data_IF_616267430607
#
_entry.id   IF_616267430607
#
_cell.length_a   1.000
_cell.length_b   1.000
_cell.length_c   1.000
_cell.angle_alpha   90.00
_cell.angle_beta   90.00
_cell.angle_gamma   90.00
#
_symmetry.space_group_name_H-M   'P 1'
#
loop_
_entity.id
_entity.type
_entity.pdbx_description
1 polymer ?
#
# COMPACT_ATOMS: atom_id res chain seq x y z
N UNK A 1 -41.65 40.16 -31.90
CA UNK A 1 -40.47 40.44 -30.29
C UNK A 1 -39.75 39.30 -30.14
N UNK A 2 -38.79 39.39 -30.57
CA UNK A 2 -37.74 37.84 -30.49
C UNK A 2 -37.48 38.36 -28.75
N UNK A 3 -37.16 36.87 -28.20
CA UNK A 3 -37.04 36.72 -27.45
C UNK A 3 -35.89 36.08 -27.25
N UNK A 4 -34.85 36.27 -27.15
CA UNK A 4 -33.31 35.38 -26.82
C UNK A 4 -32.70 35.46 -25.68
N UNK A 5 -32.98 34.89 -24.47
CA UNK A 5 -31.91 35.07 -23.36
C UNK A 5 -31.06 34.06 -23.72
N UNK A 6 -29.75 34.67 -24.12
CA UNK A 6 -28.17 33.85 -23.41
C UNK A 6 -27.62 35.32 -22.88
N UNK A 7 -27.33 34.82 -21.55
CA UNK A 7 -26.61 35.98 -20.93
C UNK A 7 -25.69 34.23 -20.18
N UNK A 8 -24.50 34.09 -20.82
CA UNK A 8 -23.51 33.47 -20.14
C UNK A 8 -22.50 34.62 -19.75
N UNK A 9 -22.41 34.80 -18.60
CA UNK A 9 -21.44 35.66 -18.21
C UNK A 9 -19.93 35.10 -18.28
N UNK A 10 -19.69 34.55 -19.17
CA UNK A 10 -18.31 34.31 -18.69
C UNK A 10 -17.07 35.35 -18.28
N UNK A 11 -17.06 35.60 -16.83
CA UNK A 11 -15.51 35.92 -16.74
C UNK A 11 -14.17 35.48 -16.27
N UNK A 12 -14.04 35.52 -17.36
CA UNK A 12 -12.56 35.48 -17.90
C UNK A 12 -11.44 36.53 -17.04
N UNK A 13 -11.27 35.96 -15.41
CA UNK A 13 -10.39 36.70 -15.02
C UNK A 13 -9.33 36.79 -15.75
N UNK A 14 -8.82 37.68 -16.88
CA UNK A 14 -7.28 38.12 -17.31
C UNK A 14 -7.27 39.60 -15.95
N UNK A 15 -6.97 39.09 -15.34
CA UNK A 15 -6.75 40.14 -14.05
C UNK A 15 -5.32 40.83 -13.73
N UNK A 16 -4.12 40.10 -14.35
CA UNK A 16 -2.67 40.05 -13.95
C UNK A 16 -2.24 41.60 -14.98
N UNK A 17 -3.08 42.40 -15.19
CA UNK A 17 -2.36 43.41 -16.27
C UNK A 17 -2.95 44.91 -15.61
N UNK A 18 -4.08 45.08 -15.25
CA UNK A 18 -4.70 45.69 -14.62
C UNK A 18 -4.45 46.39 -13.64
N UNK A 19 -4.03 45.36 -12.56
CA UNK A 19 -3.69 45.83 -11.08
C UNK A 19 -2.46 46.40 -11.35
N UNK A 20 -1.38 46.61 -11.89
CA UNK A 20 0.16 47.68 -11.57
C UNK A 20 0.09 48.89 -11.84
N UNK A 21 -1.39 49.43 -12.24
CA UNK A 21 -1.50 51.11 -12.72
C UNK A 21 -2.06 51.51 -10.87
N UNK A 22 -2.47 50.94 -10.27
CA UNK A 22 -2.25 51.51 -8.47
C UNK A 22 -1.60 50.48 -7.65
N UNK A 23 -0.14 51.00 -7.25
CA UNK A 23 0.57 50.19 -6.52
C UNK A 23 -0.01 49.50 -4.75
N UNK A 24 -0.14 48.10 -5.20
CA UNK A 24 -0.68 46.92 -4.54
C UNK A 24 0.43 46.86 -3.18
N UNK A 25 -0.13 46.15 -1.97
CA UNK A 25 0.82 45.86 -1.23
C UNK A 25 0.69 44.19 -1.25
N UNK A 26 1.50 43.46 -1.59
CA UNK A 26 2.16 42.07 -1.50
C UNK A 26 2.57 41.27 -0.34
N UNK A 27 1.97 40.59 0.18
CA UNK A 27 2.24 39.90 1.13
C UNK A 27 2.31 38.58 1.29
N UNK A 28 3.23 37.70 1.96
CA UNK A 28 3.14 36.46 2.48
C UNK A 28 3.98 36.05 3.56
N UNK A 29 3.36 35.90 4.66
CA UNK A 29 3.54 34.84 5.90
C UNK A 29 3.88 33.64 5.51
N UNK A 30 5.07 33.67 5.12
CA UNK A 30 5.97 32.23 5.27
C UNK A 30 5.62 31.08 6.37
N UNK A 31 5.61 31.60 7.70
CA UNK A 31 4.77 30.98 8.63
C UNK A 31 3.86 30.26 8.83
N UNK A 32 2.58 31.35 8.41
CA UNK A 32 1.41 31.28 8.34
C UNK A 32 1.00 29.37 8.17
N UNK A 33 1.49 28.88 7.01
CA UNK A 33 1.45 27.46 6.99
C UNK A 33 1.54 26.05 8.08
N UNK A 34 2.85 26.33 8.54
CA UNK A 34 3.08 25.60 10.01
C UNK A 34 2.18 25.94 11.11
N UNK A 35 1.69 27.11 11.47
CA UNK A 35 0.92 27.61 12.15
C UNK A 35 -0.24 27.08 12.46
N UNK A 36 -0.52 27.38 11.40
CA UNK A 36 -2.16 26.58 10.72
C UNK A 36 -1.89 25.11 11.18
N UNK A 37 -1.19 24.34 10.30
CA UNK A 37 -1.17 22.84 10.72
C UNK A 37 -1.13 22.64 12.33
N UNK A 38 -0.27 23.80 13.08
CA UNK A 38 -0.03 23.38 14.16
C UNK A 38 -1.27 23.16 15.48
N UNK A 39 -1.95 24.12 14.88
CA UNK A 39 -3.14 25.24 14.92
C UNK A 39 -4.56 23.98 15.05
N UNK A 40 -4.36 23.52 13.90
CA UNK A 40 -5.16 22.12 13.82
C UNK A 40 -4.85 21.20 13.95
N UNK A 41 -3.71 20.95 14.56
CA UNK A 41 -3.70 19.66 15.65
C UNK A 41 -3.57 20.08 16.86
N UNK A 42 -3.51 21.02 17.46
CA UNK A 42 -3.77 21.24 18.80
C UNK A 42 -5.43 21.37 19.07
N UNK A 43 -6.25 21.73 17.95
CA UNK A 43 -7.47 21.88 18.32
C UNK A 43 -7.90 20.59 18.05
N UNK A 44 -7.55 19.22 16.91
CA UNK A 44 -7.93 18.38 17.35
C UNK A 44 -7.51 17.51 18.78
N UNK A 45 -6.55 17.14 18.95
CA UNK A 45 -5.74 17.00 19.86
C UNK A 45 -7.17 17.32 21.57
N UNK A 46 -7.64 18.48 21.47
CA UNK A 46 -9.02 19.26 22.16
C UNK A 46 -10.18 18.59 22.09
N UNK A 47 -10.19 17.97 21.19
CA UNK A 47 -11.59 17.56 20.02
C UNK A 47 -12.32 19.00 19.80
N UNK A 48 -11.85 19.64 19.84
CA UNK A 48 -12.35 21.32 19.13
C UNK A 48 -13.05 21.21 17.65
N UNK A 49 -13.76 21.68 17.19
CA UNK A 49 -14.42 21.63 16.10
C UNK A 49 -14.60 20.00 15.56
N UNK A 50 -13.83 19.19 16.15
CA UNK A 50 -14.42 17.38 15.02
C UNK A 50 -15.70 17.25 14.97
N UNK A 51 -15.45 17.48 13.75
CA UNK A 51 -17.10 16.99 12.62
C UNK A 51 -16.92 15.60 12.30
N UNK A 52 -15.98 14.74 12.80
CA UNK A 52 -16.42 13.16 12.20
C UNK A 52 -14.92 11.81 13.74
N UNK A 53 -15.42 11.43 13.45
CA UNK A 53 -15.35 9.80 13.98
C UNK A 53 -14.74 8.74 13.08
N UNK A 54 -13.31 8.30 13.12
CA UNK A 54 -12.94 7.08 12.31
C UNK A 54 -12.90 6.10 13.69
N UNK A 55 -13.57 4.82 13.30
CA UNK A 55 -13.36 4.02 14.38
C UNK A 55 -12.85 2.72 13.61
N UNK A 56 -11.80 2.22 14.53
CA UNK A 56 -10.75 1.01 13.83
C UNK A 56 -10.54 0.29 15.45
N UNK A 57 -11.34 -1.15 14.93
CA UNK A 57 -11.60 -1.81 15.88
C UNK A 57 -12.92 -1.44 16.91
N UNK A 58 -12.01 -1.11 18.76
CA UNK A 58 -13.14 -0.40 19.43
C UNK A 58 -12.31 0.90 19.82
N UNK A 59 -11.50 1.54 19.36
CA UNK A 59 -11.11 2.72 19.19
C UNK A 59 -11.31 3.88 18.23
N UNK A 60 -11.93 4.97 19.00
CA UNK A 60 -12.38 5.96 18.09
C UNK A 60 -11.21 7.25 18.49
N UNK A 61 -11.18 7.48 16.48
CA UNK A 61 -10.10 8.77 16.72
C UNK A 61 -11.20 10.17 16.37
N UNK A 62 -11.16 11.07 16.63
CA UNK A 62 -12.04 12.16 16.37
C UNK A 62 -10.60 13.25 15.86
N UNK A 63 -11.34 13.59 14.13
CA UNK A 63 -10.79 14.21 13.86
C UNK A 63 -11.81 15.34 12.95
N UNK A 64 -10.81 16.15 11.93
CA UNK A 64 -11.49 16.88 11.20
C UNK A 64 -11.72 16.24 9.60
N UNK A 65 -13.08 16.82 8.66
CA UNK A 65 -13.70 15.71 7.49
C UNK A 65 -12.62 16.61 6.89
N UNK A 66 -12.46 17.91 6.71
CA UNK A 66 -11.70 18.68 5.78
C UNK A 66 -10.43 18.34 5.63
N UNK A 67 -9.12 18.38 6.65
CA UNK A 67 -8.13 17.86 6.66
C UNK A 67 -7.83 16.32 6.19
N UNK A 68 -8.49 15.72 6.65
CA UNK A 68 -8.52 14.13 6.07
C UNK A 68 -8.86 13.81 4.81
N UNK A 69 -9.72 14.60 4.20
CA UNK A 69 -10.22 14.45 2.75
C UNK A 69 -8.91 15.45 2.11
N UNK A 70 -8.70 16.09 2.30
CA UNK A 70 -7.22 16.68 1.97
C UNK A 70 -6.21 15.94 1.41
N UNK A 71 -5.70 15.49 2.26
CA UNK A 71 -4.89 13.93 2.19
C UNK A 71 -5.03 12.71 1.58
N UNK A 72 -6.36 12.55 1.61
CA UNK A 72 -7.16 10.75 1.28
C UNK A 72 -8.20 11.07 0.30
N UNK A 73 -7.71 10.78 -1.40
CA UNK A 73 -9.24 10.79 -1.95
C UNK A 73 -10.16 10.05 -1.77
N UNK A 74 -9.77 8.94 -1.17
CA UNK A 74 -10.82 7.84 -0.60
C UNK A 74 -12.00 8.37 0.95
N UNK A 75 -11.21 9.26 1.40
CA UNK A 75 -11.79 9.92 2.46
C UNK A 75 -12.76 10.51 2.42
N UNK A 76 -12.03 11.71 1.00
CA UNK A 76 -12.77 12.74 0.59
C UNK A 76 -14.88 12.23 0.03
N UNK A 77 -14.07 10.96 -0.90
CA UNK A 77 -15.10 10.05 -1.07
C UNK A 77 -16.31 9.77 -0.30
N UNK A 78 -15.64 9.08 0.77
CA UNK A 78 -16.53 8.60 1.79
C UNK A 78 -17.51 9.94 2.32
N UNK A 79 -16.54 10.58 2.88
CA UNK A 79 -17.17 12.15 3.53
C UNK A 79 -18.19 13.21 2.56
N UNK A 80 -18.14 12.87 1.20
CA UNK A 80 -18.73 13.51 0.05
C UNK A 80 -20.10 12.55 0.36
N UNK A 81 -20.31 11.46 0.07
CA UNK A 81 -21.33 10.70 -0.31
C UNK A 81 -22.38 10.75 0.77
N UNK A 82 -21.85 10.98 1.98
CA UNK A 82 -22.92 10.64 3.01
C UNK A 82 -23.82 12.47 3.40
N UNK A 83 -22.87 13.41 3.13
CA UNK A 83 -23.53 15.05 2.76
C UNK A 83 -24.76 14.54 2.13
N UNK A 84 -24.95 13.69 0.86
CA UNK A 84 -25.81 14.11 0.53
C UNK A 84 -26.98 12.41 0.76
N UNK A 85 -26.93 12.28 1.85
CA UNK A 85 -28.09 11.00 2.50
C UNK A 85 -28.47 11.43 3.85
N UNK A 86 -28.17 12.29 4.26
CA UNK A 86 -28.83 12.82 5.74
C UNK A 86 -27.76 14.31 6.18
N UNK A 87 -28.53 15.44 6.64
CA UNK A 87 -27.85 16.38 7.26
C UNK A 87 -26.63 15.64 8.67
N UNK A 88 -25.40 15.85 7.79
CA UNK A 88 -24.44 14.43 8.57
C UNK A 88 -24.58 14.60 10.05
N UNK A 89 -25.43 15.28 11.12
CA UNK A 89 -25.85 14.62 12.35
C UNK A 89 -26.76 13.27 12.10
N UNK A 90 -25.52 12.54 13.12
CA UNK A 90 -26.53 11.58 13.68
C UNK A 90 -27.81 12.11 14.17
N UNK A 91 -29.23 11.65 14.14
CA UNK A 91 -30.51 11.78 14.86
C UNK A 91 -30.26 12.12 16.32
N UNK A 92 -29.18 12.00 16.89
CA UNK A 92 -28.58 12.34 18.18
C UNK A 92 -27.74 13.23 18.43
N UNK A 93 -27.36 14.31 17.29
CA UNK A 93 -26.36 15.31 17.49
C UNK A 93 -24.99 14.92 17.47
N UNK A 94 -24.64 13.79 17.11
CA UNK A 94 -23.45 13.31 17.21
C UNK A 94 -22.64 13.34 16.02
N UNK A 95 -21.35 13.37 16.55
CA UNK A 95 -20.52 13.32 14.95
C UNK A 95 -20.51 12.31 14.00
N UNK A 96 -20.40 12.28 12.87
CA UNK A 96 -21.08 10.94 11.94
C UNK A 96 -19.85 9.80 12.55
N UNK A 97 -19.87 8.69 12.63
CA UNK A 97 -18.88 7.90 12.56
C UNK A 97 -18.71 6.75 11.48
N UNK A 98 -17.20 6.68 10.93
CA UNK A 98 -16.99 5.70 10.04
C UNK A 98 -16.23 4.66 10.85
N UNK A 99 -16.48 3.09 10.75
CA UNK A 99 -15.51 1.93 10.91
C UNK A 99 -15.00 1.88 9.33
N UNK A 100 -14.25 2.14 9.69
CA UNK A 100 -12.75 1.88 9.14
C UNK A 100 -13.02 -0.08 8.58
N UNK A 101 -13.27 -0.37 8.04
CA UNK A 101 -13.40 -1.85 7.56
C UNK A 101 -11.49 -2.36 6.89
N UNK A 102 -11.04 -3.41 7.05
CA UNK A 102 -10.80 -4.25 5.77
C UNK A 102 -9.07 -3.59 6.66
N UNK A 103 -8.44 -4.62 6.89
CA UNK A 103 -6.81 -4.77 7.34
C UNK A 103 -6.24 -3.61 7.66
N UNK A 104 -6.78 -2.60 8.15
CA UNK A 104 -6.15 -1.38 8.39
C UNK A 104 -6.01 -1.29 10.15
N UNK A 105 -4.69 -1.13 10.43
CA UNK A 105 -4.19 -1.40 12.12
C UNK A 105 -4.85 -0.10 12.58
N UNK A 106 -4.65 0.21 13.95
CA UNK A 106 -5.02 1.12 14.39
C UNK A 106 -3.18 1.81 14.41
N UNK A 107 -2.46 1.50 14.47
CA UNK A 107 -1.16 2.02 14.28
C UNK A 107 -1.13 2.63 12.95
N UNK A 108 -1.34 2.11 11.64
CA UNK A 108 -1.04 2.86 10.35
C UNK A 108 -2.06 3.94 10.57
N UNK A 109 -3.72 3.86 10.65
CA UNK A 109 -4.45 4.97 10.78
C UNK A 109 -3.69 6.02 12.09
N UNK A 110 -3.04 5.83 12.79
CA UNK A 110 -2.53 7.04 13.67
C UNK A 110 -1.72 7.88 12.88
N UNK A 111 -0.53 7.11 12.37
CA UNK A 111 0.68 7.66 11.69
C UNK A 111 -0.17 8.44 10.70
N UNK A 112 -1.31 8.22 9.98
CA UNK A 112 -1.77 8.46 8.74
C UNK A 112 -2.56 10.33 8.92
N UNK A 113 -3.18 10.04 10.15
CA UNK A 113 -4.07 11.38 10.89
C UNK A 113 -2.86 12.22 11.09
N UNK A 114 -1.25 12.01 12.79
CA UNK A 114 -0.65 12.49 12.67
C UNK A 114 -0.29 13.24 11.36
N UNK A 115 0.10 12.73 10.11
CA UNK A 115 0.47 13.28 9.02
C UNK A 115 -0.55 14.07 8.11
N UNK A 116 -1.91 13.78 8.31
CA UNK A 116 -2.23 14.66 7.74
C UNK A 116 -2.58 15.98 8.66
N UNK A 117 -2.07 16.38 10.16
CA UNK A 117 -1.96 17.37 10.63
C UNK A 117 -0.73 18.12 11.19
N UNK A 118 0.53 17.49 10.56
CA UNK A 118 1.63 17.60 10.62
C UNK A 118 2.66 18.14 9.11
N UNK A 119 2.12 17.20 8.32
CA UNK A 119 2.98 17.40 6.78
C UNK A 119 3.98 16.36 7.30
N UNK A 120 4.21 15.59 7.98
CA UNK A 120 5.49 15.03 8.79
C UNK A 120 5.10 13.57 9.02
N UNK A 121 5.88 12.53 8.20
CA UNK A 121 5.52 11.03 8.65
C UNK A 121 7.17 10.69 9.30
N UNK A 122 6.84 10.22 10.41
CA UNK A 122 7.88 9.59 11.10
C UNK A 122 7.50 8.37 11.79
N UNK A 123 7.74 6.82 11.57
CA UNK A 123 7.78 6.15 11.64
C UNK A 123 8.31 4.70 12.09
N UNK A 124 8.78 4.42 12.37
CA UNK A 124 9.58 3.15 13.22
C UNK A 124 9.48 2.12 11.93
N UNK A 125 10.93 1.76 11.79
CA UNK A 125 10.76 0.71 10.65
C UNK A 125 9.97 -0.89 10.45
N UNK A 126 9.59 -1.46 12.13
CA UNK A 126 8.81 -2.60 12.04
C UNK A 126 7.43 -2.24 11.82
N UNK A 127 6.84 -0.32 11.96
CA UNK A 127 5.61 0.00 11.59
C UNK A 127 5.60 0.46 10.17
N UNK A 128 6.15 0.27 9.48
CA UNK A 128 6.07 0.70 8.08
C UNK A 128 5.08 0.23 7.14
N UNK A 129 5.13 -1.30 6.97
CA UNK A 129 4.06 -2.42 6.96
C UNK A 129 2.95 -1.60 6.81
N UNK A 130 2.44 -1.37 8.05
CA UNK A 130 1.10 -1.01 8.99
C UNK A 130 0.54 0.34 8.22
N UNK A 131 1.88 1.12 7.93
CA UNK A 131 1.15 2.59 7.51
C UNK A 131 1.01 2.35 6.13
N UNK A 132 1.66 1.51 5.55
CA UNK A 132 1.83 0.97 3.84
C UNK A 132 1.11 0.49 3.26
N UNK A 133 0.01 0.25 4.38
CA UNK A 133 -1.56 -0.74 4.14
C UNK A 133 -2.56 0.35 4.04
N UNK A 134 -2.62 0.72 5.30
CA UNK A 134 -3.36 2.07 5.66
C UNK A 134 -3.49 2.77 4.61
N UNK A 135 -2.07 3.31 3.84
CA UNK A 135 -2.01 4.51 3.22
C UNK A 135 -2.41 4.07 1.87
N UNK A 136 -2.63 2.86 1.25
CA UNK A 136 -2.79 2.45 0.43
C UNK A 136 -3.94 1.97 0.15
N UNK A 137 -5.00 1.51 0.90
CA UNK A 137 -6.39 1.27 1.16
C UNK A 137 -7.32 3.15 1.33
N UNK A 138 -6.85 4.14 2.01
CA UNK A 138 -6.80 5.42 1.83
C UNK A 138 -6.51 6.42 1.17
N UNK A 139 -5.82 5.67 -0.22
CA UNK A 139 -5.35 6.26 -1.64
C UNK A 139 -4.33 6.94 -1.45
N UNK A 140 -3.12 7.40 -0.53
CA UNK A 140 -2.36 8.34 0.19
C UNK A 140 -1.23 8.31 -0.56
N UNK A 141 -1.44 8.34 -1.91
CA UNK A 141 -0.12 7.50 -3.06
C UNK A 141 1.29 8.46 -2.57
N UNK A 142 1.46 9.82 -2.10
CA UNK A 142 2.66 10.12 -1.61
C UNK A 142 3.18 9.38 -0.44
N UNK A 143 2.36 8.81 0.56
CA UNK A 143 2.91 7.60 1.95
C UNK A 143 3.19 6.25 0.91
N UNK A 144 1.92 5.93 0.67
CA UNK A 144 2.49 4.76 -0.10
C UNK A 144 4.14 4.62 -0.99
N UNK A 145 4.09 5.80 -1.56
CA UNK A 145 5.31 5.75 -2.11
C UNK A 145 6.78 5.67 -1.78
N UNK A 146 6.61 6.73 -0.35
CA UNK A 146 7.43 6.58 0.47
C UNK A 146 7.99 5.16 1.08
N UNK A 147 7.05 4.75 2.03
CA UNK A 147 6.93 3.83 2.70
C UNK A 147 7.08 2.78 1.73
N UNK A 148 7.03 2.46 0.57
CA UNK A 148 7.25 1.54 -0.25
C UNK A 148 8.99 1.24 -0.46
N UNK A 149 9.24 2.90 -1.08
CA UNK A 149 10.97 3.42 -1.48
C UNK A 149 12.24 2.64 -0.11
N UNK A 150 11.06 3.40 1.48
CA UNK A 150 11.98 2.80 2.27
C UNK A 150 11.92 1.30 2.62
N UNK A 151 11.13 0.20 2.42
CA UNK A 151 11.04 -1.26 2.75
C UNK A 151 12.25 -1.82 1.32
N UNK A 152 12.12 -1.02 0.68
CA UNK A 152 13.39 -1.86 -0.75
C UNK A 152 14.84 -1.41 -0.22
N UNK A 153 14.90 -0.20 0.29
CA UNK A 153 16.71 -0.08 0.68
C UNK A 153 16.92 -0.42 2.12
N UNK A 154 16.03 -1.35 2.75
CA UNK A 154 16.41 -1.94 3.39
C UNK A 154 15.76 -3.40 3.65
N UNK A 155 15.48 -3.96 2.52
CA UNK A 155 15.39 -5.38 2.30
C UNK A 155 16.23 -6.30 3.10
N UNK A 156 15.24 -7.45 3.68
CA UNK A 156 15.90 -8.70 4.12
C UNK A 156 15.28 -9.90 3.43
N UNK A 157 16.47 -10.79 3.54
CA UNK A 157 15.42 -12.46 3.05
C UNK A 157 14.17 -12.66 3.78
N UNK A 158 14.09 -12.40 4.64
CA UNK A 158 12.88 -12.49 5.43
C UNK A 158 11.93 -11.76 5.15
N UNK A 159 12.45 -10.17 4.71
CA UNK A 159 10.74 -9.85 4.53
C UNK A 159 10.78 -9.91 2.79
N UNK A 160 11.62 -9.93 2.20
CA UNK A 160 11.43 -9.46 0.63
C UNK A 160 10.70 -10.53 0.07
N UNK A 161 9.91 -11.16 -0.02
CA UNK A 161 8.86 -12.20 -0.13
C UNK A 161 7.45 -11.60 0.39
N UNK A 162 7.43 -11.42 1.48
CA UNK A 162 6.34 -10.49 2.12
C UNK A 162 5.95 -8.95 1.32
N UNK A 163 7.26 -7.99 1.61
CA UNK A 163 7.49 -6.86 0.68
C UNK A 163 6.62 -7.06 -1.11
N UNK A 164 7.33 -8.21 -1.72
CA UNK A 164 6.97 -8.60 -3.09
C UNK A 164 5.31 -8.90 -3.40
N UNK A 165 4.78 -8.84 -2.24
CA UNK A 165 3.14 -9.29 -2.40
C UNK A 165 2.57 -8.36 -1.40
N UNK A 166 2.87 -7.29 -1.44
CA UNK A 166 2.10 -5.96 -0.54
C UNK A 166 1.29 -5.49 -1.98
N UNK A 167 0.23 -5.48 -1.66
CA UNK A 167 -0.73 -5.05 -2.74
C UNK A 167 -0.59 -3.54 -3.56
N UNK A 168 -0.61 -3.01 -4.65
CA UNK A 168 -0.53 -2.17 -5.13
C UNK A 168 1.16 -2.33 -5.49
N UNK A 169 2.04 -2.81 -5.38
CA UNK A 169 3.66 -2.82 -5.51
C UNK A 169 4.01 -3.53 -7.19
N UNK A 170 3.02 -4.11 -7.89
CA UNK A 170 2.82 -4.37 -9.41
C UNK A 170 2.50 -2.84 -10.28
N UNK A 171 2.40 -1.95 -9.68
CA UNK A 171 2.02 -1.08 -10.24
C UNK A 171 3.25 -0.06 -10.42
N UNK A 172 4.07 -0.10 -9.52
CA UNK A 172 5.91 0.44 -9.94
C UNK A 172 6.68 -0.21 -10.00
N UNK A 173 6.90 -0.34 -11.60
CA UNK A 173 7.62 -1.34 -12.36
C UNK A 173 8.79 -1.20 -11.20
N UNK A 174 9.98 -0.16 -11.00
CA UNK A 174 11.37 -0.30 -10.83
C UNK A 174 11.03 -0.95 -9.54
N UNK A 175 10.04 -0.72 -8.16
CA UNK A 175 10.43 -1.40 -6.87
C UNK A 175 10.36 -2.50 -7.21
N UNK A 176 9.63 -3.35 -8.35
CA UNK A 176 9.04 -4.63 -8.48
C UNK A 176 10.48 -5.19 -8.82
N UNK A 177 11.73 -4.72 -10.21
CA UNK A 177 12.42 -4.76 -10.23
C UNK A 177 13.61 -4.56 -9.43
N UNK A 178 13.87 -3.90 -8.41
CA UNK A 178 14.28 -3.99 -7.55
C UNK A 178 14.73 -5.03 -6.06
N UNK A 179 12.81 -5.37 -6.08
CA UNK A 179 12.85 -6.35 -5.00
C UNK A 179 12.97 -7.94 -6.16
N UNK A 180 12.54 -8.39 -7.12
CA UNK A 180 13.11 -8.88 -7.66
C UNK A 180 14.35 -9.19 -7.84
N UNK A 181 15.30 -8.43 -8.45
CA UNK A 181 16.69 -8.42 -8.27
C UNK A 181 17.55 -8.83 -7.04
N UNK A 182 16.82 -8.16 -5.56
CA UNK A 182 16.90 -8.22 -4.51
C UNK A 182 17.33 -10.14 -4.18
N UNK A 183 15.66 -10.33 -4.56
CA UNK A 183 15.72 -12.00 -4.09
C UNK A 183 16.18 -12.71 -5.26
N UNK A 184 16.40 -12.52 -6.31
CA UNK A 184 17.29 -13.09 -7.27
C UNK A 184 18.79 -13.71 -6.65
N UNK A 185 19.07 -12.65 -6.17
CA UNK A 185 20.52 -12.88 -5.63
C UNK A 185 21.03 -13.15 -4.41
N UNK A 186 19.35 -13.45 -3.06
CA UNK A 186 19.57 -14.36 -2.21
C UNK A 186 18.63 -15.01 -2.13
N UNK A 187 18.67 -16.24 -3.41
CA UNK A 187 17.34 -17.13 -3.38
C UNK A 187 17.47 -18.29 -1.91
N UNK A 188 18.80 -18.41 -2.26
CA UNK A 188 19.05 -19.43 -1.29
C UNK A 188 18.45 -19.14 0.34
N UNK A 189 18.16 -17.98 1.21
CA UNK A 189 18.16 -17.47 1.75
C UNK A 189 16.59 -17.43 2.00
N UNK A 190 16.13 -16.32 0.66
CA UNK A 190 14.60 -16.12 0.96
C UNK A 190 13.62 -17.88 0.79
N UNK A 191 14.30 -18.59 -0.38
CA UNK A 191 13.33 -19.65 -0.35
C UNK A 191 13.16 -20.78 0.78
N UNK A 192 14.18 -20.38 1.88
CA UNK A 192 13.57 -21.00 3.02
C UNK A 192 12.84 -20.13 3.93
N UNK A 193 12.28 -18.92 3.55
CA UNK A 193 11.52 -18.18 4.17
C UNK A 193 10.38 -19.18 4.39
N UNK A 194 9.45 -18.88 5.32
CA UNK A 194 7.62 -19.26 5.48
C UNK A 194 6.95 -18.40 3.96
N UNK A 195 7.04 -17.28 4.11
CA UNK A 195 6.97 -16.65 3.43
C UNK A 195 6.83 -16.99 1.58
N UNK A 196 8.07 -17.35 1.46
CA UNK A 196 7.83 -18.38 0.26
C UNK A 196 7.48 -19.40 -0.31
N UNK A 197 6.93 -20.35 0.87
CA UNK A 197 5.34 -21.18 0.85
C UNK A 197 4.38 -20.60 0.31
N UNK A 198 4.27 -19.65 0.57
CA UNK A 198 2.83 -18.81 0.78
C UNK A 198 2.98 -18.46 -0.95
N UNK A 199 3.34 -18.31 -1.83
CA UNK A 199 3.69 -17.74 -2.86
C UNK A 199 3.14 -18.65 -4.24
N UNK A 200 1.71 -18.31 -4.68
CA UNK A 200 0.06 -18.24 -5.05
C UNK A 200 0.74 -18.85 -6.17
N UNK A 201 1.83 -18.80 -7.27
CA UNK A 201 2.19 -19.92 -8.10
C UNK A 201 3.48 -20.51 -8.70
N UNK A 202 3.73 -21.75 -8.98
CA UNK A 202 4.58 -22.42 -9.53
C UNK A 202 4.87 -21.97 -11.23
N UNK A 203 5.04 -20.77 -11.24
CA UNK A 203 5.35 -21.22 -12.77
C UNK A 203 5.73 -21.94 -13.15
N UNK A 204 5.54 -22.88 -14.04
CA UNK A 204 5.89 -24.37 -14.72
C UNK A 204 5.93 -23.90 -16.29
N UNK A 205 7.04 -23.70 -16.88
CA UNK A 205 6.61 -23.88 -18.58
C UNK A 205 7.47 -25.20 -18.82
N UNK A 206 6.85 -25.39 -19.98
CA UNK A 206 6.73 -26.57 -20.78
C UNK A 206 7.30 -26.12 -21.79
N UNK A 207 8.40 -26.62 -22.03
CA UNK A 207 9.37 -26.92 -23.19
C UNK A 207 8.87 -27.42 -24.69
N UNK A 208 8.34 -26.91 -25.54
CA UNK A 208 8.14 -28.08 -26.75
C UNK A 208 9.18 -28.10 -27.61
N UNK A 209 9.71 -28.83 -28.83
CA UNK A 209 10.24 -28.85 -29.85
C UNK A 209 9.59 -28.54 -30.77
N UNK A 210 8.41 -28.19 -30.80
CA UNK A 210 7.59 -28.29 -31.93
C UNK A 210 6.39 -27.54 -31.90
N UNK A 211 5.79 -26.76 -33.12
CA UNK A 211 4.17 -26.13 -32.69
C UNK A 211 3.07 -26.91 -32.96
N UNK A 212 3.13 -28.44 -33.47
CA UNK A 212 2.38 -28.73 -33.15
C UNK A 212 2.35 -29.85 -31.92
N UNK A 213 3.34 -30.11 -31.83
CA UNK A 213 3.53 -30.78 -29.78
C UNK A 213 2.35 -30.09 -28.75
N UNK A 214 2.72 -28.79 -28.92
CA UNK A 214 2.10 -27.78 -28.66
C UNK A 214 0.66 -27.74 -28.68
N UNK A 215 0.03 -27.77 -30.07
CA UNK A 215 -1.31 -27.59 -29.85
C UNK A 215 -2.06 -29.07 -29.84
N UNK A 216 -1.25 -30.43 -29.01
CA UNK A 216 -1.53 -31.69 -28.46
C UNK A 216 -1.93 -31.96 -27.04
N UNK A 217 -1.08 -31.22 -26.18
CA UNK A 217 -1.10 -30.55 -24.66
C UNK A 217 -2.32 -30.17 -24.24
N UNK A 218 -3.04 -30.91 -23.58
CA UNK A 218 -4.36 -30.07 -22.93
C UNK A 218 -4.15 -29.92 -21.69
N UNK A 219 -5.11 -29.11 -20.96
CA UNK A 219 -4.51 -29.00 -19.53
C UNK A 219 -4.42 -29.84 -18.57
N UNK A 220 -5.63 -30.71 -18.72
CA UNK A 220 -5.31 -32.09 -17.80
C UNK A 220 -4.40 -32.41 -18.15
N UNK A 221 -3.57 -32.82 -19.09
CA UNK A 221 -2.16 -33.69 -19.40
C UNK A 221 -0.84 -32.86 -18.66
N UNK A 222 -1.18 -31.59 -19.03
CA UNK A 222 -0.24 -30.75 -18.70
C UNK A 222 0.13 -31.25 -17.07
N UNK A 223 -0.99 -31.03 -16.27
CA UNK A 223 -1.26 -31.07 -14.78
C UNK A 223 -0.37 -32.18 -14.26
N UNK A 224 -1.37 -33.82 -15.14
CA UNK A 224 -0.42 -34.69 -14.76
C UNK A 224 0.60 -35.45 -15.03
N UNK A 225 1.41 -34.42 -16.04
CA UNK A 225 2.90 -34.22 -16.54
C UNK A 225 3.70 -33.94 -15.58
N UNK A 226 3.77 -32.56 -14.82
CA UNK A 226 3.93 -31.86 -13.69
C UNK A 226 3.65 -32.93 -12.63
N UNK A 227 2.92 -33.38 -12.03
CA UNK A 227 2.74 -34.02 -10.99
C UNK A 227 3.63 -35.42 -11.44
N UNK A 228 3.48 -36.00 -12.24
CA UNK A 228 4.77 -37.28 -12.33
C UNK A 228 5.67 -36.45 -12.70
N UNK A 229 6.02 -35.65 -13.22
CA UNK A 229 7.86 -35.26 -13.24
C UNK A 229 8.00 -35.07 -11.35
N UNK A 230 7.24 -33.98 -10.73
CA UNK A 230 7.39 -34.06 -9.32
C UNK A 230 7.29 -35.20 -8.07
N UNK A 231 6.65 -36.37 -8.51
CA UNK A 231 7.10 -37.43 -8.15
C UNK A 231 8.15 -38.38 -8.44
N UNK A 232 9.07 -38.15 -9.52
CA UNK A 232 9.83 -38.54 -9.98
C UNK A 232 11.13 -38.10 -9.33
N UNK A 233 10.88 -37.05 -9.66
CA UNK A 233 12.38 -36.01 -8.92
C UNK A 233 12.41 -36.45 -7.04
N UNK A 234 10.92 -36.18 -6.36
CA UNK A 234 10.98 -36.52 -4.92
C UNK A 234 11.51 -38.09 -4.82
N UNK A 235 11.29 -38.85 -5.85
CA UNK A 235 11.84 -40.53 -5.64
C UNK A 235 13.00 -40.51 -5.85
N UNK A 236 13.83 -40.01 -7.12
CA UNK A 236 15.07 -39.95 -7.31
C UNK A 236 16.15 -39.04 -5.67
N UNK A 237 15.62 -38.65 -5.37
CA UNK A 237 16.12 -37.60 -4.30
C UNK A 237 16.40 -38.69 -2.85
N UNK A 238 15.31 -38.84 -3.20
CA UNK A 238 15.03 -40.53 -1.53
C UNK A 238 15.88 -41.61 -1.73
N UNK A 239 16.37 -41.83 -2.80
CA UNK A 239 17.95 -42.69 -3.29
C UNK A 239 19.07 -42.62 -3.31
N UNK A 240 19.23 -41.42 -2.30
CA UNK A 240 20.59 -40.55 -2.77
C UNK A 240 21.07 -40.70 -1.44
N UNK A 241 20.74 -41.19 -0.29
CA UNK A 241 20.57 -40.75 1.02
C UNK A 241 21.31 -41.87 1.85
N UNK A 242 21.17 -42.75 1.47
CA UNK A 242 21.21 -44.02 2.41
C UNK A 242 22.79 -44.76 1.60
N UNK A 243 23.79 -44.11 0.74
CA UNK A 243 25.07 -44.66 0.35
C UNK A 243 26.53 -43.70 0.84
N UNK A 244 26.20 -43.50 2.10
CA UNK A 244 27.32 -43.26 3.29
C UNK A 244 27.65 -43.64 4.52
N UNK A 245 26.74 -45.27 4.72
CA UNK A 245 27.69 -45.60 6.28
C UNK A 245 28.87 -45.97 5.90
N UNK A 246 30.08 -45.14 5.93
CA UNK A 246 31.60 -46.20 5.72
C UNK A 246 31.84 -47.53 6.92
N UNK A 247 31.57 -48.58 6.14
CA UNK A 247 32.16 -50.24 6.62
C UNK A 247 33.50 -50.10 6.64
N UNK A 248 33.76 -50.05 8.49
CA UNK A 248 34.64 -51.10 8.92
C UNK A 248 36.17 -50.09 8.87
N UNK A 249 36.73 -50.41 9.94
CA UNK A 249 38.28 -50.23 10.05
C UNK A 249 38.32 -51.26 11.55
N UNK A 250 38.25 -52.05 11.85
CA UNK A 250 38.06 -52.80 12.54
C UNK A 250 39.85 -53.18 12.57
N UNK A 251 40.81 -52.54 14.26
CA UNK A 251 41.94 -52.92 14.50
C UNK A 251 42.06 -54.22 15.03
N UNK A 252 43.15 -54.98 14.16
CA UNK A 252 43.69 -56.25 14.36
C UNK A 252 44.94 -55.98 14.95
N UNK A 253 45.52 -56.78 16.40
CA UNK A 253 46.40 -56.03 16.90
C UNK A 253 47.93 -57.55 16.17
N UNK A 254 49.15 -56.79 16.19
CA UNK A 254 50.77 -57.36 16.30
C UNK A 254 51.27 -56.59 17.07
#
# INVERSE_FOLDING_TARGET
>A
IKMTRKHGYNITYDSDDAMESLGYLKFTDESMKSNFLQSLSTMRRHRLFCDVILLVGNTEIHAHRNVLACVSPHLMELFSSDVDTVNGATADGKAPCYRLNGHITLTGLRFLVEYAYTGSLEVPGDMIRDVYLAAWQLKIDTVVKECARHMVSDLEPETCIETRSLPGINRNKHFVQDVDAYIAKNFAEASQQPAFLQLPCVLIEVLYQTKQEMTLVTEASLCRLVLDWIRRQMMEQGSSVTTLSPSSITPNTS
#
